data_IF_666169340759
#
_entry.id   IF_666169340759
#
_cell.length_a   1.000
_cell.length_b   1.000
_cell.length_c   1.000
_cell.angle_alpha   90.00
_cell.angle_beta   90.00
_cell.angle_gamma   90.00
#
_symmetry.space_group_name_H-M   'P 1'
#
loop_
_entity.id
_entity.type
_entity.pdbx_description
1 polymer ?
#
# COMPACT_ATOMS: atom_id res chain seq x y z
N UNK A 1 19.96 17.25 -4.21
CA UNK A 1 19.10 17.65 -5.71
C UNK A 1 17.82 16.49 -6.48
N UNK A 2 17.63 15.50 -5.67
CA UNK A 2 16.70 14.71 -6.06
C UNK A 2 15.66 15.32 -5.04
N UNK A 3 15.92 15.73 -4.03
CA UNK A 3 15.50 16.66 -2.88
C UNK A 3 14.67 17.77 -3.55
N UNK A 4 15.42 18.84 -3.76
CA UNK A 4 15.69 19.89 -4.51
C UNK A 4 14.34 19.76 -5.70
N UNK A 5 14.56 18.97 -6.33
CA UNK A 5 14.07 18.44 -8.00
C UNK A 5 12.23 18.43 -7.30
N UNK A 6 12.23 17.52 -6.51
CA UNK A 6 10.89 17.54 -5.98
C UNK A 6 10.17 18.99 -5.20
N UNK A 7 11.14 20.02 -4.63
CA UNK A 7 10.64 20.65 -4.04
C UNK A 7 10.04 21.60 -4.74
N UNK A 8 11.12 22.11 -6.22
CA UNK A 8 10.94 22.99 -6.90
C UNK A 8 9.45 22.34 -7.81
N UNK A 9 9.34 21.32 -8.30
CA UNK A 9 8.29 20.75 -8.88
C UNK A 9 6.75 20.70 -7.62
N UNK A 10 6.59 22.02 -7.34
CA UNK A 10 5.55 22.57 -6.20
C UNK A 10 4.23 21.92 -6.72
N UNK A 11 3.81 22.25 -7.95
CA UNK A 11 3.07 22.13 -8.61
C UNK A 11 2.17 20.15 -8.29
N UNK A 12 3.29 19.37 -9.02
CA UNK A 12 3.27 17.72 -8.77
C UNK A 12 3.35 17.74 -7.26
N UNK A 13 4.14 18.09 -6.42
CA UNK A 13 4.18 17.62 -5.19
C UNK A 13 2.83 18.07 -4.26
N UNK A 14 2.04 19.56 -4.82
CA UNK A 14 1.16 19.68 -4.11
C UNK A 14 -0.05 19.15 -4.59
N UNK A 15 0.03 18.31 -5.63
CA UNK A 15 -1.21 17.19 -6.38
C UNK A 15 -0.90 15.78 -5.36
N UNK A 16 0.19 15.22 -5.52
CA UNK A 16 0.57 14.30 -4.68
C UNK A 16 0.39 14.25 -2.93
N UNK A 17 0.28 15.21 -2.02
CA UNK A 17 0.24 15.43 -1.04
C UNK A 17 -1.59 15.67 -0.95
N UNK A 18 -2.36 16.55 -1.63
CA UNK A 18 -3.69 16.53 -1.86
C UNK A 18 -4.81 15.27 -2.05
N UNK A 19 -3.78 14.41 -2.92
CA UNK A 19 -4.39 13.04 -3.01
C UNK A 19 -4.78 12.52 -1.77
N UNK A 20 -3.98 12.40 -0.84
CA UNK A 20 -4.49 12.00 0.79
C UNK A 20 -5.98 12.83 1.66
N UNK A 21 -5.41 13.68 1.52
CA UNK A 21 -6.47 14.74 2.45
C UNK A 21 -8.05 14.34 1.20
N UNK A 22 -7.94 14.59 0.29
CA UNK A 22 -8.80 14.56 -0.46
C UNK A 22 -10.10 13.06 -0.49
N UNK A 23 -8.97 11.81 -0.43
CA UNK A 23 -9.59 10.85 -0.39
C UNK A 23 -9.90 10.30 1.35
N UNK A 24 -9.34 10.90 2.26
CA UNK A 24 -9.47 11.01 3.51
C UNK A 24 -11.34 11.54 3.58
N UNK A 25 -11.20 12.74 2.98
CA UNK A 25 -12.64 13.85 3.35
C UNK A 25 -13.80 12.50 2.94
N UNK A 26 -13.09 11.94 1.65
CA UNK A 26 -14.32 11.18 1.07
C UNK A 26 -14.78 9.61 1.44
N UNK A 27 -13.37 9.24 2.38
CA UNK A 27 -13.92 8.20 3.03
C UNK A 27 -14.70 8.29 4.45
N UNK A 28 -14.44 10.16 5.21
CA UNK A 28 -15.02 10.12 6.00
C UNK A 28 -16.63 10.43 5.95
N UNK A 29 -16.91 11.07 4.49
CA UNK A 29 -18.24 11.09 3.96
C UNK A 29 -18.57 9.71 4.03
N UNK A 30 -18.03 8.60 3.59
CA UNK A 30 -19.12 7.37 2.92
C UNK A 30 -18.66 5.97 4.43
N UNK A 31 -17.95 6.15 5.64
CA UNK A 31 -17.56 5.26 6.44
C UNK A 31 -18.48 5.64 7.39
N UNK A 32 -18.82 4.91 8.42
CA UNK A 32 -19.43 4.99 9.40
C UNK A 32 -18.77 5.30 10.71
N UNK A 33 -19.43 6.03 11.78
CA UNK A 33 -18.92 6.33 13.17
C UNK A 33 -17.81 5.01 13.97
N UNK A 34 -18.72 4.48 13.62
CA UNK A 34 -18.76 2.83 14.78
C UNK A 34 -18.74 2.12 13.63
N UNK A 35 -17.73 2.23 12.70
CA UNK A 35 -17.37 1.13 11.69
C UNK A 35 -16.33 -0.17 12.28
N UNK A 36 -15.20 0.24 12.86
CA UNK A 36 -14.34 -0.23 13.29
C UNK A 36 -14.57 -0.52 15.10
N UNK A 37 -15.24 0.31 15.60
CA UNK A 37 -15.12 -0.23 17.04
C UNK A 37 -16.94 0.43 17.73
N UNK A 38 -17.13 -0.82 18.39
CA UNK A 38 -18.89 0.00 18.90
C UNK A 38 -19.84 -1.33 18.94
N UNK A 39 -20.72 -0.84 19.97
CA UNK A 39 -21.84 -1.99 20.31
C UNK A 39 -22.62 -2.67 18.95
N UNK A 40 -22.46 -1.92 17.87
CA UNK A 40 -23.15 -1.95 16.78
C UNK A 40 -22.34 -1.87 15.12
N UNK A 41 -21.12 -2.48 15.98
CA UNK A 41 -20.34 -2.75 14.43
C UNK A 41 -20.09 -3.84 14.15
N UNK A 42 -20.55 -4.07 12.80
CA UNK A 42 -20.46 -5.70 12.15
C UNK A 42 -18.77 -5.64 11.36
N UNK A 43 -18.94 -6.88 11.37
CA UNK A 43 -17.67 -7.06 10.62
C UNK A 43 -17.62 -6.54 8.65
N UNK A 44 -18.57 -6.65 8.33
CA UNK A 44 -18.75 -6.39 7.12
C UNK A 44 -18.48 -5.29 6.81
N UNK A 45 -19.24 -3.94 7.87
CA UNK A 45 -18.92 -2.83 7.61
C UNK A 45 -17.53 -2.20 8.14
N UNK A 46 -16.56 -3.50 8.91
CA UNK A 46 -14.81 -2.95 9.27
C UNK A 46 -14.46 -3.62 8.32
N UNK A 47 -14.37 -4.47 7.32
CA UNK A 47 -14.05 -4.52 5.91
C UNK A 47 -13.93 -3.69 5.07
N UNK A 48 -15.08 -3.12 5.03
CA UNK A 48 -15.00 -2.34 4.22
C UNK A 48 -14.35 -1.06 4.43
N UNK A 49 -14.25 -0.16 5.74
CA UNK A 49 -13.35 0.07 6.12
C UNK A 49 -11.98 0.30 5.77
N UNK A 50 -11.12 -0.92 6.11
CA UNK A 50 -9.68 -1.62 5.98
C UNK A 50 -9.54 -2.04 4.46
N UNK A 51 -10.52 -2.10 4.08
CA UNK A 51 -10.32 -2.42 2.25
C UNK A 51 -10.21 -1.14 1.67
N UNK A 52 -10.64 -0.38 2.02
CA UNK A 52 -10.41 1.37 1.24
C UNK A 52 -9.23 1.49 1.70
N UNK A 53 -8.61 1.26 3.12
CA UNK A 53 -7.22 1.99 3.49
C UNK A 53 -6.27 0.91 2.86
N UNK A 54 -6.44 0.01 3.08
CA UNK A 54 -5.28 -1.03 2.29
C UNK A 54 -5.07 -0.93 1.01
N UNK A 55 -6.45 -0.32 -0.11
CA UNK A 55 -6.18 -0.27 -1.37
C UNK A 55 -5.64 1.36 -1.65
N UNK A 56 -6.17 2.25 -1.13
CA UNK A 56 -5.63 3.68 -0.97
C UNK A 56 -4.26 3.78 -0.76
N UNK A 57 -3.47 2.74 0.21
CA UNK A 57 -2.06 2.97 0.43
C UNK A 57 -1.55 2.14 -0.17
N UNK A 58 -1.87 1.19 -1.07
CA UNK A 58 -1.00 0.68 -2.17
C UNK A 58 -1.42 1.67 -2.97
N UNK A 59 -2.00 2.47 -3.60
CA UNK A 59 -2.60 3.32 -4.82
C UNK A 59 -1.33 4.51 -4.43
N UNK A 60 -1.05 5.04 -3.53
CA UNK A 60 -0.42 6.14 -2.98
C UNK A 60 1.20 6.02 -3.18
N UNK A 61 1.56 4.68 -3.00
CA UNK A 61 2.48 4.20 -2.95
C UNK A 61 3.10 3.61 -4.77
N UNK A 62 2.00 3.38 -5.57
CA UNK A 62 2.49 3.06 -6.62
C UNK A 62 2.18 4.19 -7.59
N UNK A 63 1.28 5.47 -7.35
CA UNK A 63 1.42 6.73 -8.26
C UNK A 63 2.69 7.73 -7.89
N UNK A 64 2.96 7.70 -6.77
CA UNK A 64 4.20 8.62 -6.36
C UNK A 64 5.65 8.30 -6.98
N UNK A 65 5.51 6.18 -7.13
CA UNK A 65 6.92 6.04 -7.80
C UNK A 65 6.57 5.51 -9.48
N UNK A 66 5.51 5.25 -9.86
CA UNK A 66 5.01 4.70 -11.44
C UNK A 66 6.09 5.46 -12.21
N UNK A 67 6.17 7.08 -12.40
CA UNK A 67 7.06 8.24 -13.25
C UNK A 67 8.54 8.15 -12.89
N UNK A 68 8.96 7.91 -11.31
CA UNK A 68 10.14 8.55 -10.86
C UNK A 68 11.30 8.01 -11.40
N UNK A 69 11.50 7.14 -12.27
CA UNK A 69 12.61 6.32 -13.00
C UNK A 69 12.12 6.53 -14.55
N UNK A 70 11.27 6.73 -14.84
CA UNK A 70 11.04 7.18 -16.37
C UNK A 70 11.40 8.69 -16.52
N UNK A 71 10.88 9.69 -15.88
CA UNK A 71 11.07 10.80 -16.13
C UNK A 71 12.58 11.23 -15.85
N UNK A 72 13.38 10.47 -15.29
CA UNK A 72 14.72 11.12 -14.70
C UNK A 72 15.78 9.78 -15.58
N UNK A 73 15.11 9.18 -16.93
CA UNK A 73 15.92 8.03 -17.46
C UNK A 73 17.25 8.89 -18.24
N UNK A 74 16.91 9.79 -18.57
CA UNK A 74 17.87 10.35 -19.27
C UNK A 74 19.37 10.73 -18.76
N UNK A 75 18.83 11.36 -17.14
CA UNK A 75 19.71 11.98 -15.96
C UNK A 75 20.45 10.64 -15.77
N UNK A 76 19.88 9.47 -15.52
CA UNK A 76 20.32 8.89 -14.84
C UNK A 76 21.42 7.82 -16.44
N UNK A 77 21.02 7.69 -17.69
CA UNK A 77 22.44 7.55 -18.90
C UNK A 77 23.26 8.10 -17.90
N UNK A 78 23.25 9.15 -18.06
CA UNK A 78 24.50 10.24 -18.54
C UNK A 78 25.11 10.24 -17.11
N UNK A 79 24.76 10.12 -15.81
CA UNK A 79 25.99 9.95 -14.54
C UNK A 79 25.77 8.72 -14.35
N UNK A 80 25.35 7.67 -14.99
CA UNK A 80 25.70 5.83 -15.51
C UNK A 80 27.42 5.92 -15.84
N UNK A 81 27.30 6.36 -17.10
CA UNK A 81 28.67 6.81 -17.57
C UNK A 81 29.87 7.51 -16.54
N UNK A 82 29.66 7.97 -15.61
CA UNK A 82 30.50 8.85 -14.19
C UNK A 82 30.53 7.63 -13.46
N UNK A 83 29.73 6.39 -13.47
CA UNK A 83 30.14 5.13 -12.74
C UNK A 83 29.27 5.51 -11.27
N UNK A 84 28.26 6.24 -11.70
CA UNK A 84 26.92 5.97 -10.29
C UNK A 84 26.56 4.34 -10.37
N UNK A 85 25.97 4.04 -9.32
CA UNK A 85 25.60 2.52 -8.90
C UNK A 85 23.99 2.54 -8.60
N UNK A 86 23.56 1.49 -9.13
CA UNK A 86 22.35 1.44 -9.12
C UNK A 86 21.89 1.42 -7.74
N UNK A 87 22.22 1.08 -7.11
CA UNK A 87 21.81 0.54 -4.87
C UNK A 87 21.87 2.07 -4.67
N UNK A 88 22.72 3.15 -4.72
CA UNK A 88 22.25 4.81 -4.37
C UNK A 88 21.62 5.31 -5.09
N UNK A 89 21.00 5.31 -6.25
CA UNK A 89 20.06 5.78 -7.11
C UNK A 89 18.70 4.99 -7.00
N UNK A 90 18.43 3.76 -6.36
CA UNK A 90 17.21 3.80 -6.20
C UNK A 90 17.21 3.73 -4.83
N UNK A 91 17.60 3.47 -4.03
CA UNK A 91 18.13 4.03 -2.26
C UNK A 91 17.79 5.84 -2.38
N UNK A 92 18.31 6.81 -3.27
CA UNK A 92 17.41 7.63 -2.88
C UNK A 92 16.48 8.33 -3.42
N UNK A 93 15.79 7.70 -4.06
CA UNK A 93 14.08 7.35 -4.41
C UNK A 93 13.58 7.19 -3.53
N UNK A 94 13.60 5.93 -2.52
CA UNK A 94 13.01 5.39 -1.79
C UNK A 94 13.30 6.64 -0.53
N UNK A 95 14.59 6.67 -0.15
CA UNK A 95 14.63 7.78 1.00
C UNK A 95 13.47 9.07 0.78
N UNK A 96 13.69 9.57 -0.13
CA UNK A 96 12.67 10.83 -0.65
C UNK A 96 11.07 10.87 -1.08
N UNK A 97 10.85 9.33 -1.12
CA UNK A 97 9.36 9.35 -1.60
C UNK A 97 8.93 8.65 -0.38
N UNK A 98 9.44 8.09 0.56
CA UNK A 98 9.29 7.38 2.20
C UNK A 98 8.55 8.57 2.83
N UNK A 99 9.50 9.63 2.50
CA UNK A 99 8.64 11.17 3.57
C UNK A 99 7.60 11.33 2.98
N UNK A 100 7.19 11.13 1.86
CA UNK A 100 6.05 11.36 1.36
C UNK A 100 4.64 10.81 1.98
N UNK A 101 5.43 9.52 2.13
CA UNK A 101 4.34 8.13 2.18
C UNK A 101 4.10 8.32 3.43
N UNK A 102 5.39 8.62 4.07
CA UNK A 102 5.06 8.79 5.92
C UNK A 102 3.77 9.80 6.23
N UNK A 103 3.81 10.87 5.16
CA UNK A 103 3.03 12.16 5.51
C UNK A 103 1.60 11.58 5.00
N UNK A 104 1.30 11.01 3.91
CA UNK A 104 -0.04 10.76 3.27
C UNK A 104 -0.63 9.71 3.98
N UNK A 105 0.24 8.46 4.74
CA UNK A 105 -0.51 7.58 5.64
C UNK A 105 -0.88 8.14 6.86
N UNK A 106 -0.16 9.27 7.22
CA UNK A 106 -0.66 9.96 8.59
C UNK A 106 -2.13 11.15 8.60
N UNK A 107 -1.76 11.83 7.01
CA UNK A 107 -2.65 12.69 6.76
C UNK A 107 -4.21 11.94 6.64
N UNK A 108 -3.91 10.66 6.12
CA UNK A 108 -5.15 9.47 5.61
C UNK A 108 -6.13 9.22 6.87
N UNK A 109 -4.92 8.30 7.55
CA UNK A 109 -5.46 7.85 9.38
C UNK A 109 -5.84 9.09 10.04
N UNK A 110 -5.40 10.29 10.17
CA UNK A 110 -5.82 11.67 11.04
C UNK A 110 -7.01 11.51 10.83
N UNK A 111 -6.87 12.04 9.05
CA UNK A 111 -8.43 12.12 8.54
C UNK A 111 -9.79 11.39 9.06
N UNK A 112 -9.22 10.24 9.17
CA UNK A 112 -10.34 8.90 9.37
C UNK A 112 -10.82 9.03 10.37
N UNK A 113 -9.63 9.56 11.48
CA UNK A 113 -9.97 9.26 13.01
C UNK A 113 -11.20 10.37 13.25
N UNK A 114 -10.88 11.34 12.73
CA UNK A 114 -12.11 12.38 13.06
C UNK A 114 -13.82 12.14 13.42
N UNK A 115 -14.10 10.98 12.19
CA UNK A 115 -15.13 10.33 12.02
C UNK A 115 -15.44 8.83 12.61
N UNK A 116 -14.51 8.45 11.92
CA UNK A 116 -14.61 6.70 12.73
C UNK A 116 -13.42 6.32 13.96
N UNK A 117 -13.91 5.91 14.73
CA UNK A 117 -13.59 5.23 15.77
C UNK A 117 -12.62 4.53 15.67
N UNK A 118 -10.88 4.60 15.94
CA UNK A 118 -9.98 3.64 15.55
C UNK A 118 -9.95 2.83 16.85
N UNK A 119 -9.74 1.53 16.87
CA UNK A 119 -9.29 0.66 17.85
C UNK A 119 -8.35 1.37 19.20
N UNK A 120 -8.55 1.55 20.23
CA UNK A 120 -8.07 1.80 21.24
C UNK A 120 -6.53 1.18 22.04
N UNK A 121 -6.55 -0.40 21.37
CA UNK A 121 -5.80 -1.39 21.74
C UNK A 121 -5.57 -2.35 20.58
N UNK A 122 -4.57 -2.70 20.01
CA UNK A 122 -4.36 -3.45 19.17
C UNK A 122 -3.45 -4.47 19.77
N UNK A 123 -3.04 -5.16 18.92
CA UNK A 123 -2.20 -6.87 19.66
C UNK A 123 -1.11 -6.87 20.11
N UNK A 124 -0.20 -5.86 20.00
CA UNK A 124 1.33 -5.56 20.36
C UNK A 124 1.00 -3.71 20.46
N UNK A 125 0.33 -2.73 19.53
CA UNK A 125 0.93 -1.28 20.09
C UNK A 125 -0.42 -0.49 19.86
N UNK A 126 -0.66 0.51 20.62
CA UNK A 126 -2.35 1.10 20.35
C UNK A 126 -2.56 1.03 18.61
N UNK A 127 -4.02 0.74 18.76
CA UNK A 127 -4.74 0.33 17.54
C UNK A 127 -4.02 0.90 16.53
N UNK A 128 -4.61 2.63 16.99
CA UNK A 128 -3.91 3.50 15.77
C UNK A 128 -2.69 3.45 15.14
N UNK A 129 -1.33 3.04 15.80
CA UNK A 129 -0.39 2.85 15.84
C UNK A 129 0.07 1.80 14.81
N UNK A 130 -0.79 0.22 15.60
CA UNK A 130 -0.79 -0.59 13.86
C UNK A 130 -1.41 -0.13 12.79
N UNK A 131 -2.42 0.12 12.94
CA UNK A 131 -2.92 0.91 12.08
C UNK A 131 -1.71 1.50 10.69
N UNK A 132 -1.58 2.34 11.54
CA UNK A 132 -0.57 3.51 10.69
C UNK A 132 0.61 2.49 10.04
N UNK A 133 1.36 1.94 11.14
CA UNK A 133 2.32 1.01 10.43
C UNK A 133 1.76 0.18 9.65
N UNK A 134 0.45 -0.56 9.30
CA UNK A 134 0.21 -1.40 8.26
C UNK A 134 0.22 -0.49 7.06
N UNK A 135 -0.53 0.94 7.59
CA UNK A 135 -0.52 1.33 5.95
C UNK A 135 0.69 2.14 5.64
N UNK A 136 1.68 2.22 6.04
CA UNK A 136 2.86 2.72 5.97
C UNK A 136 3.46 1.71 5.07
N UNK A 137 3.86 0.59 5.56
CA UNK A 137 3.85 -0.53 4.84
C UNK A 137 3.71 -1.25 3.75
N UNK A 138 2.25 -0.75 3.34
CA UNK A 138 1.43 -0.96 2.65
C UNK A 138 2.09 -0.40 1.41
N UNK A 139 2.03 1.33 1.46
CA UNK A 139 2.64 2.02 0.86
C UNK A 139 3.57 1.77 0.35
N UNK A 140 4.75 1.60 1.24
CA UNK A 140 6.39 1.21 0.85
C UNK A 140 6.10 -0.01 -0.08
N UNK A 141 5.43 -0.92 0.05
CA UNK A 141 5.50 -1.96 -0.68
C UNK A 141 4.91 -1.70 -1.95
N UNK A 142 3.94 -0.92 -2.06
CA UNK A 142 3.09 -0.32 -3.32
C UNK A 142 3.85 0.59 -4.08
N UNK A 143 4.99 1.11 -3.31
CA UNK A 143 5.69 2.36 -4.02
C UNK A 143 6.94 1.27 -4.93
N UNK A 144 7.68 0.71 -3.77
CA UNK A 144 8.47 -0.80 -4.81
C UNK A 144 7.88 -1.07 -6.03
N UNK A 145 6.55 -1.23 -5.88
CA UNK A 145 5.82 -2.45 -7.18
C UNK A 145 5.71 -0.86 -8.35
N UNK A 146 5.42 0.47 -7.69
CA UNK A 146 5.45 1.75 -8.73
C UNK A 146 6.84 1.54 -8.86
N UNK A 147 7.91 1.43 -8.02
CA UNK A 147 9.18 1.93 -9.02
C UNK A 147 9.32 0.53 -10.00
N UNK A 148 9.38 -0.63 -9.85
CA UNK A 148 9.59 -1.59 -10.89
C UNK A 148 8.63 -1.54 -12.34
N UNK A 149 6.97 -0.81 -12.01
CA UNK A 149 6.87 -0.07 -12.86
C UNK A 149 7.44 1.17 -13.86
N UNK A 150 7.96 1.98 -12.85
CA UNK A 150 8.05 3.10 -13.50
C UNK A 150 9.95 2.59 -14.11
N UNK A 151 10.63 1.42 -13.88
CA UNK A 151 12.04 0.65 -14.44
C UNK A 151 11.78 0.06 -15.63
N UNK A 152 10.09 -0.83 -16.24
CA UNK A 152 9.91 -1.22 -17.02
C UNK A 152 9.29 -0.36 -18.36
N UNK A 153 8.95 0.75 -18.20
CA UNK A 153 8.40 2.14 -18.80
C UNK A 153 9.08 2.72 -19.84
N UNK A 154 9.34 2.69 -21.04
CA UNK A 154 10.16 3.77 -21.95
C UNK A 154 9.57 4.68 -21.43
N UNK A 155 8.66 5.19 -21.14
CA UNK A 155 7.86 6.60 -20.90
C UNK A 155 6.98 6.69 -19.79
N UNK A 156 7.18 7.95 -19.38
CA UNK A 156 5.93 8.38 -17.98
C UNK A 156 4.44 8.53 -18.33
N UNK A 157 4.73 8.40 -19.48
CA UNK A 157 2.72 8.21 -19.76
C UNK A 157 2.58 6.58 -19.92
N UNK A 158 3.41 6.23 -20.67
CA UNK A 158 3.41 4.56 -20.59
C UNK A 158 3.53 3.93 -18.83
N UNK A 159 4.07 4.41 -18.15
CA UNK A 159 4.13 4.19 -16.28
C UNK A 159 2.91 4.36 -16.35
N UNK A 160 2.58 5.26 -16.50
CA UNK A 160 0.86 5.42 -15.65
C UNK A 160 -0.01 4.20 -16.91
N UNK A 161 -0.32 4.41 -17.82
CA UNK A 161 -1.29 3.27 -18.33
C UNK A 161 -1.10 1.80 -17.79
N UNK A 162 0.08 1.93 -17.34
CA UNK A 162 0.15 0.38 -16.50
C UNK A 162 -0.06 0.20 -15.26
N UNK A 163 -0.45 1.19 -14.39
CA UNK A 163 -0.85 1.86 -13.06
C UNK A 163 -2.31 0.84 -12.43
N UNK A 164 -3.09 1.38 -13.78
CA UNK A 164 -4.50 0.50 -13.15
C UNK A 164 -4.46 -1.01 -13.91
N UNK A 165 -3.68 -1.84 -14.03
CA UNK A 165 -3.43 -2.85 -14.51
C UNK A 165 -2.85 -3.62 -13.26
N UNK A 166 -1.97 -2.88 -12.62
CA UNK A 166 -1.34 -3.53 -11.44
C UNK A 166 -2.27 -3.25 -10.47
N UNK A 167 -3.48 -2.48 -10.25
CA UNK A 167 -4.03 -2.08 -9.24
C UNK A 167 -5.31 -2.92 -9.12
N UNK A 168 -5.83 -3.38 -10.75
CA UNK A 168 -6.91 -4.17 -10.32
C UNK A 168 -6.72 -5.80 -10.07
N UNK A 169 -5.40 -6.29 -10.14
CA UNK A 169 -5.70 -7.35 -8.83
C UNK A 169 -5.66 -7.03 -7.49
N UNK A 170 -5.22 -5.87 -7.15
CA UNK A 170 -4.88 -5.67 -5.72
C UNK A 170 -6.70 -5.51 -5.05
N UNK A 171 -7.20 -5.09 -6.19
CA UNK A 171 -9.06 -4.56 -5.84
C UNK A 171 -9.68 -6.47 -5.84
N UNK A 172 -9.47 -7.21 -6.47
CA UNK A 172 -10.16 -8.03 -6.72
C UNK A 172 -9.21 -9.16 -5.98
N UNK A 173 -8.33 -9.39 -5.35
CA UNK A 173 -7.75 -10.19 -4.55
C UNK A 173 -7.60 -10.13 -3.00
N UNK A 174 -7.77 -8.66 -2.75
CA UNK A 174 -7.91 -8.30 -0.98
C UNK A 174 -8.62 -9.48 -0.21
N UNK A 175 -9.75 -9.98 -0.82
CA UNK A 175 -10.23 -10.89 0.03
C UNK A 175 -11.97 -10.08 0.44
N UNK A 176 -12.06 -9.57 0.13
CA UNK A 176 -13.29 -8.39 0.65
C UNK A 176 -14.68 -8.42 -0.33
N UNK A 177 -14.41 -8.32 -1.84
CA UNK A 177 -15.28 -8.17 -2.75
C UNK A 177 -15.67 -9.65 -3.33
N UNK A 178 -14.36 -10.23 -3.02
CA UNK A 178 -14.60 -11.96 -3.75
C UNK A 178 -14.14 -12.89 -2.77
N UNK A 179 -14.90 -13.86 -2.60
CA UNK A 179 -14.76 -14.93 -1.82
C UNK A 179 -13.62 -15.68 -2.38
N UNK A 180 -12.19 -15.50 -1.69
CA UNK A 180 -11.06 -16.68 -2.13
C UNK A 180 -11.14 -18.20 -2.55
N UNK A 181 -12.59 -18.94 -1.91
CA UNK A 181 -12.68 -20.08 -1.68
C UNK A 181 -11.79 -20.66 -0.09
N UNK A 182 -12.63 -21.98 0.03
CA UNK A 182 -11.79 -22.24 1.16
C UNK A 182 -10.82 -23.72 0.61
N UNK A 183 -9.71 -23.86 1.49
CA UNK A 183 -8.40 -24.66 1.28
C UNK A 183 -7.72 -24.11 -0.04
N UNK A 184 -6.97 -24.91 -0.61
CA UNK A 184 -6.05 -24.35 -1.75
C UNK A 184 -6.88 -24.59 -3.28
N UNK A 185 -7.45 -23.22 -3.21
CA UNK A 185 -8.40 -22.36 -4.10
C UNK A 185 -6.98 -21.57 -5.35
N UNK A 186 -6.85 -21.22 -6.54
CA UNK A 186 -6.44 -20.78 -7.83
C UNK A 186 -6.32 -19.69 -7.37
N UNK A 187 -7.29 -18.75 -6.78
CA UNK A 187 -7.90 -17.49 -6.54
C UNK A 187 -6.97 -17.47 -5.06
N UNK A 188 -7.44 -18.16 -4.35
CA UNK A 188 -6.46 -17.99 -2.74
C UNK A 188 -4.87 -17.53 -3.15
N UNK A 189 -4.12 -18.98 -4.00
CA UNK A 189 -2.93 -18.65 -4.83
C UNK A 189 -2.62 -17.29 -5.08
N UNK A 190 -3.13 -17.32 -6.49
CA UNK A 190 -3.11 -15.32 -6.74
C UNK A 190 -2.97 -14.42 -5.83
N UNK A 191 -4.50 -14.25 -5.00
CA UNK A 191 -3.92 -13.77 -3.71
C UNK A 191 -3.25 -13.34 -2.69
N UNK A 192 -1.97 -14.48 -2.44
CA UNK A 192 -0.84 -14.35 -2.10
C UNK A 192 -0.37 -13.21 -2.74
N UNK A 193 0.00 -13.03 -4.27
CA UNK A 193 0.54 -12.35 -4.94
C UNK A 193 0.26 -10.72 -4.96
N UNK A 194 -0.55 -10.16 -3.93
CA UNK A 194 -1.14 -9.58 -3.92
C UNK A 194 -0.65 -8.10 -2.75
N UNK A 195 -0.33 -7.23 -2.57
CA UNK A 195 -0.06 -6.73 -1.41
C UNK A 195 -1.64 -5.95 -0.29
N UNK A 196 -2.08 -5.79 -1.23
CA UNK A 196 -3.73 -5.63 -0.69
C UNK A 196 -4.26 -6.79 0.71
N UNK A 197 -3.89 -8.07 0.00
CA UNK A 197 -4.24 -9.27 0.64
C UNK A 197 -3.80 -9.27 2.31
N UNK A 198 -2.38 -9.17 2.07
CA UNK A 198 -1.84 -9.01 3.15
C UNK A 198 -1.93 -8.22 3.70
N UNK A 199 -2.01 -6.29 3.83
CA UNK A 199 -2.82 -5.60 4.05
C UNK A 199 -4.23 -5.68 5.05
N UNK A 200 -5.11 -6.47 4.18
CA UNK A 200 -6.04 -7.01 4.74
C UNK A 200 -6.22 -7.67 5.91
N UNK A 201 -5.03 -8.51 6.33
CA UNK A 201 -5.02 -9.32 7.06
C UNK A 201 -4.23 -8.99 8.30
N UNK A 202 -3.10 -7.71 8.11
CA UNK A 202 -3.19 -7.50 9.18
C UNK A 202 -3.83 -6.02 9.62
N UNK A 203 -4.34 -5.52 8.80
CA UNK A 203 -5.39 -4.75 9.63
C UNK A 203 -6.62 -5.27 10.20
N UNK A 204 -7.17 -6.63 9.54
CA UNK A 204 -8.55 -7.77 10.52
C UNK A 204 -7.64 -7.60 11.41
N UNK A 205 -6.42 -8.19 12.02
CA UNK A 205 -5.49 -8.75 13.39
C UNK A 205 -5.85 -7.34 13.62
N UNK A 206 -5.27 -6.17 13.97
CA UNK A 206 -5.47 -5.19 14.22
C UNK A 206 -6.85 -4.55 15.17
N UNK A 207 -7.97 -4.78 14.58
CA UNK A 207 -9.57 -5.01 14.98
C UNK A 207 -10.08 -6.00 15.31
N UNK A 208 -9.17 -6.97 15.53
CA UNK A 208 -9.82 -8.08 16.19
C UNK A 208 -11.38 -8.33 14.77
N UNK A 209 -11.22 -8.83 13.98
CA UNK A 209 -12.22 -8.64 13.05
C UNK A 209 -12.82 -9.78 13.09
N UNK A 210 -12.34 -10.80 13.87
CA UNK A 210 -13.35 -11.85 13.93
C UNK A 210 -13.95 -12.21 15.06
N UNK A 211 -13.58 -11.23 16.25
CA UNK A 211 -14.72 -11.31 17.33
C UNK A 211 -16.27 -10.45 16.74
N UNK A 212 -16.07 -9.51 16.07
CA UNK A 212 -17.27 -8.76 15.67
C UNK A 212 -17.98 -9.59 15.28
N UNK A 213 -19.50 -9.09 14.89
CA UNK A 213 -20.78 -10.09 14.91
C UNK A 213 -20.60 -9.43 13.55
N UNK A 214 -21.53 -10.83 12.87
CA UNK A 214 -21.88 -10.54 11.63
C UNK A 214 -23.25 -10.50 11.11
N UNK A 215 -23.22 -9.92 9.77
CA UNK A 215 -24.83 -9.84 9.72
C UNK A 215 -25.31 -10.98 9.75
N UNK A 216 -27.29 -10.61 9.85
CA UNK A 216 -27.70 -12.44 10.13
C UNK A 216 -27.90 -12.69 8.72
N UNK A 217 -27.19 -13.65 8.49
CA UNK A 217 -27.41 -14.19 6.55
C UNK A 217 -26.22 -14.37 6.50
N UNK A 218 -24.99 -13.67 6.86
CA UNK A 218 -23.76 -13.54 6.27
C UNK A 218 -22.57 -15.25 6.84
N UNK A 219 -22.19 -15.58 6.08
CA UNK A 219 -21.09 -17.30 6.32
C UNK A 219 -20.10 -16.72 7.29
N UNK A 220 -19.97 -16.85 8.27
CA UNK A 220 -18.62 -16.90 8.59
C UNK A 220 -17.58 -17.41 7.91
N UNK A 221 -16.40 -16.50 8.17
CA UNK A 221 -14.89 -16.26 7.32
C UNK A 221 -14.26 -17.32 8.65
N UNK A 222 -13.25 -18.25 8.18
CA UNK A 222 -12.36 -19.01 8.86
C UNK A 222 -11.96 -18.46 9.84
N UNK A 223 -12.07 -18.71 11.45
CA UNK A 223 -11.29 -17.82 12.23
C UNK A 223 -9.70 -17.42 11.94
N UNK A 224 -9.03 -18.51 11.52
CA UNK A 224 -7.71 -18.05 11.08
C UNK A 224 -6.78 -17.50 10.43
N UNK A 225 -7.60 -16.71 9.77
CA UNK A 225 -7.63 -15.82 8.89
C UNK A 225 -6.90 -14.02 9.11
N UNK A 226 -7.92 -13.94 10.42
CA UNK A 226 -7.26 -12.31 10.86
C UNK A 226 -7.48 -12.71 12.31
N UNK A 227 -6.36 -14.01 12.59
CA UNK A 227 -5.86 -14.49 14.01
C UNK A 227 -5.28 -13.13 14.93
N UNK A 228 -6.21 -12.59 16.51
CA UNK A 228 -5.54 -11.77 16.82
C UNK A 228 -4.25 -11.85 17.90
N UNK A 229 -3.16 -12.14 16.67
CA UNK A 229 -1.72 -12.63 17.73
C UNK A 229 -0.69 -11.87 16.89
N UNK A 230 0.42 -12.03 18.27
CA UNK A 230 1.30 -11.13 17.60
C UNK A 230 2.23 -11.27 16.48
N UNK A 231 2.35 -12.93 16.78
CA UNK A 231 3.01 -13.17 15.85
C UNK A 231 2.60 -13.28 14.43
N UNK A 232 0.98 -13.60 14.17
CA UNK A 232 0.01 -13.35 12.93
C UNK A 232 0.32 -12.01 12.45
N UNK A 233 0.37 -10.97 13.01
CA UNK A 233 0.74 -9.52 12.70
C UNK A 233 2.15 -8.94 12.22
N UNK A 234 3.02 -9.46 12.80
CA UNK A 234 4.60 -9.44 12.37
C UNK A 234 4.64 -10.17 11.59
N UNK A 235 4.11 -11.13 11.52
CA UNK A 235 4.51 -12.38 9.64
C UNK A 235 3.66 -11.58 8.89
N UNK A 236 2.45 -10.89 8.69
CA UNK A 236 1.99 -9.97 7.53
C UNK A 236 3.17 -8.80 7.57
N UNK A 237 3.82 -8.14 8.32
CA UNK A 237 4.23 -6.93 8.23
C UNK A 237 5.91 -7.17 8.02
N UNK A 238 6.06 -8.53 7.91
CA UNK A 238 7.34 -9.15 7.27
C UNK A 238 7.39 -9.56 6.01
N UNK A 239 5.60 -10.05 5.43
CA UNK A 239 5.85 -10.28 4.28
C UNK A 239 5.70 -9.30 3.37
N UNK A 240 4.78 -8.07 3.72
CA UNK A 240 4.76 -7.06 3.15
C UNK A 240 6.05 -6.31 2.82
N UNK A 241 7.06 -6.04 3.54
CA UNK A 241 8.24 -5.84 3.72
C UNK A 241 9.28 -6.67 2.45
N UNK A 242 9.15 -8.15 2.61
CA UNK A 242 9.45 -9.10 1.79
C UNK A 242 9.09 -8.31 -0.04
N UNK A 243 7.61 -8.43 -0.12
CA UNK A 243 7.37 -7.47 -1.34
C UNK A 243 8.09 -6.81 -1.93
N UNK A 244 8.01 -5.15 -0.93
CA UNK A 244 9.29 -4.25 -1.38
C UNK A 244 10.68 -4.64 -1.51
N UNK A 245 11.20 -5.69 -1.37
CA UNK A 245 12.34 -6.26 -1.20
C UNK A 245 12.53 -6.70 -2.44
N UNK A 246 11.62 -7.82 -2.95
CA UNK A 246 11.16 -8.23 -4.40
C UNK A 246 10.92 -7.37 -5.31
N UNK A 247 10.38 -6.49 -4.96
CA UNK A 247 10.04 -5.41 -6.63
C UNK A 247 11.20 -4.56 -6.35
N UNK A 248 12.02 -4.25 -5.37
CA UNK A 248 13.17 -3.09 -5.63
C UNK A 248 14.09 -4.25 -6.56
N UNK A 249 14.16 -5.55 -6.21
CA UNK A 249 15.09 -6.38 -6.63
C UNK A 249 14.63 -6.24 -8.72
N UNK A 250 13.99 -6.66 -8.52
CA UNK A 250 12.94 -6.26 -9.82
C UNK A 250 13.36 -5.12 -10.43
N UNK A 251 13.56 -4.16 -9.64
CA UNK A 251 13.66 -2.82 -10.59
C UNK A 251 15.25 -2.51 -10.59
N UNK A 252 16.04 -2.85 -9.53
CA UNK A 252 17.33 -3.19 -9.71
C UNK A 252 18.27 -3.88 -11.06
N UNK A 253 17.13 -5.33 -11.65
CA UNK A 253 18.01 -6.10 -12.27
C UNK A 253 17.19 -5.43 -13.73
N UNK A 254 16.03 -4.73 -14.01
CA UNK A 254 15.85 -3.94 -15.27
C UNK A 254 16.78 -2.99 -15.81
N UNK A 255 17.12 -2.22 -14.55
CA UNK A 255 17.86 -1.62 -14.79
C UNK A 255 18.72 -1.53 -15.21
N UNK A 256 19.61 -3.18 -14.71
CA UNK A 256 21.05 -3.46 -14.86
C UNK A 256 20.93 -3.82 -16.24
N UNK A 257 19.55 -4.74 -16.80
CA UNK A 257 19.33 -4.80 -17.81
C UNK A 257 19.59 -4.00 -19.65
N UNK A 258 18.86 -2.82 -18.61
CA UNK A 258 18.86 -1.65 -19.66
C UNK A 258 20.07 -0.97 -19.56
N UNK A 259 20.93 -1.17 -18.71
CA UNK A 259 22.42 -0.91 -19.30
C UNK A 259 23.21 -1.74 -20.19
N UNK A 260 23.08 -2.88 -20.35
CA UNK A 260 23.29 -3.47 -20.82
C UNK A 260 23.46 -3.74 -22.47
N UNK A 261 22.38 -2.71 -22.79
CA UNK A 261 21.69 -2.35 -23.80
C UNK A 261 22.36 -1.16 -24.61
N UNK A 262 22.32 -0.39 -23.97
CA UNK A 262 23.76 1.22 -24.18
C UNK A 262 25.10 0.82 -24.61
#
# INVERSE_FOLDING_TARGET
RYLDLIIQDRRNLGILLLQAPIIGVLLMLVAKADALVGEKTFASEAKKVLFMLATVAVWFGIINAAREITKESPIFRRERLANLRIGPYVLSKIAILLLLVVIQSALLLGLVSLRVQLPAMGVLLPGWLELYATTLLTSLAGLAMGLAISSSASTPDRAISIVPLALIPQILFAGVIFTLGDGFSVQRLLSWFTISRWAMDAYGTTVNLNELPFQPGMLRVAKDEYAFTAGHLLSRWAILLVYMLVCLGITAWQLKRRDRQV
#
